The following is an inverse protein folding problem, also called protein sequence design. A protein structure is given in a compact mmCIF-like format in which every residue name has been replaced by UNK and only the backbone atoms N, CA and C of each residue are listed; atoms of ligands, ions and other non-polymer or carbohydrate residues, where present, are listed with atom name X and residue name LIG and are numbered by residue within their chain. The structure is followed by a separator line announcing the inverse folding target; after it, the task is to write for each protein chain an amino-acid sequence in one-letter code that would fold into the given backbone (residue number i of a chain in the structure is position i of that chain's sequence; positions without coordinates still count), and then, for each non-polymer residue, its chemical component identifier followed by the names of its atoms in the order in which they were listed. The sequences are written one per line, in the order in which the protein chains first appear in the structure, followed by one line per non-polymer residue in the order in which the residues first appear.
data_IF_719056394120
#
_entry.id   IF_719056394120
#
_cell.length_a   1.000
_cell.length_b   1.000
_cell.length_c   1.000
_cell.angle_alpha   90.00
_cell.angle_beta   90.00
_cell.angle_gamma   90.00
#
_symmetry.space_group_name_H-M   'P 1'
#
loop_
_entity.id
_entity.type
_entity.pdbx_description
1 polymer ?
#
# COMPACT_ATOMS: atom_id res chain seq x y z
N UNK A 1 12.94 -2.61 27.67
CA UNK A 1 12.04 -3.38 27.51
C UNK A 1 11.01 -2.54 26.99
N UNK A 2 10.16 -2.10 27.70
CA UNK A 2 9.13 -0.85 27.20
C UNK A 2 8.96 -0.66 25.63
N UNK A 3 10.47 0.20 25.38
CA UNK A 3 10.09 1.15 24.43
C UNK A 3 10.81 0.23 23.05
N UNK A 4 11.60 -1.05 23.14
CA UNK A 4 12.06 -2.05 22.72
C UNK A 4 10.89 -2.73 21.96
N UNK A 5 9.66 -2.95 22.90
CA UNK A 5 8.30 -3.23 22.28
C UNK A 5 7.51 -2.26 21.54
N UNK A 6 8.16 -1.16 21.43
CA UNK A 6 7.43 -0.42 20.75
C UNK A 6 5.99 0.78 21.28
N UNK A 7 5.99 0.43 22.86
CA UNK A 7 4.94 0.99 23.70
C UNK A 7 5.15 2.29 23.93
N UNK A 8 4.62 2.98 24.17
CA UNK A 8 4.61 4.78 24.49
C UNK A 8 3.73 4.66 25.40
N UNK A 9 4.34 4.77 26.72
CA UNK A 9 3.38 4.82 27.74
C UNK A 9 3.69 6.73 28.25
N UNK A 10 2.56 7.11 29.23
CA UNK A 10 2.86 8.49 29.84
C UNK A 10 2.51 8.02 31.26
N UNK A 11 4.38 7.90 31.45
CA UNK A 11 4.62 7.44 32.68
C UNK A 11 4.26 8.30 33.97
N UNK A 12 4.03 9.83 33.96
CA UNK A 12 3.67 10.81 34.78
C UNK A 12 2.24 10.47 35.26
N UNK A 13 1.29 9.82 34.23
CA UNK A 13 -0.13 9.46 34.81
C UNK A 13 0.14 8.29 35.06
N UNK A 14 0.95 7.39 34.37
CA UNK A 14 0.89 5.75 34.56
C UNK A 14 0.84 5.42 36.43
N UNK A 15 1.95 6.26 36.47
CA UNK A 15 2.84 5.89 38.28
C UNK A 15 2.01 7.06 39.52
N UNK A 16 0.95 7.60 38.83
CA UNK A 16 -0.01 8.54 39.62
C UNK A 16 -0.63 8.04 40.92
N UNK A 17 -0.68 6.90 40.67
CA UNK A 17 -1.39 5.84 41.95
C UNK A 17 -0.76 4.95 42.67
N UNK A 18 0.90 5.08 41.74
CA UNK A 18 1.67 3.73 42.39
C UNK A 18 2.73 4.84 43.40
N UNK A 19 2.82 3.94 44.53
CA UNK A 19 4.43 4.00 45.34
C UNK A 19 5.49 4.33 44.97
N UNK A 20 5.81 5.11 45.36
CA UNK A 20 7.49 5.67 44.53
C UNK A 20 8.05 4.91 45.20
N UNK A 21 7.86 3.29 45.01
CA UNK A 21 9.27 1.67 44.88
C UNK A 21 9.76 1.76 43.34
N UNK A 22 10.83 1.47 43.03
CA UNK A 22 11.42 0.72 41.56
C UNK A 22 10.53 -0.57 41.84
N UNK A 23 10.62 -1.16 43.01
CA UNK A 23 10.03 -2.54 42.13
C UNK A 23 8.41 -3.24 41.95
N UNK A 24 7.34 -1.58 42.66
CA UNK A 24 6.25 -1.57 42.20
C UNK A 24 6.41 -1.06 40.88
N UNK A 25 6.53 0.08 40.31
CA UNK A 25 6.93 0.74 39.36
C UNK A 25 7.03 -0.78 38.02
N UNK A 26 8.03 -1.36 38.75
CA UNK A 26 8.54 -2.36 37.59
C UNK A 26 7.80 -3.54 37.63
N UNK A 27 6.73 -4.29 38.38
CA UNK A 27 5.72 -4.85 38.47
C UNK A 27 4.43 -4.14 37.89
N UNK A 28 4.17 -3.60 38.10
CA UNK A 28 3.19 -2.17 37.04
C UNK A 28 3.47 -1.73 35.91
N UNK A 29 4.74 -2.06 35.14
CA UNK A 29 5.24 -2.08 34.00
C UNK A 29 5.22 -3.42 33.05
N UNK A 30 5.27 -4.39 33.77
CA UNK A 30 5.28 -6.18 33.92
C UNK A 30 3.79 -6.07 33.21
N UNK A 31 3.01 -6.09 33.95
CA UNK A 31 1.29 -5.87 34.13
C UNK A 31 0.67 -5.24 32.77
N UNK A 32 1.60 -4.19 32.55
CA UNK A 32 1.38 -3.18 31.51
C UNK A 32 1.30 -3.94 30.39
N UNK A 33 2.66 -4.30 29.91
CA UNK A 33 3.44 -5.01 28.80
C UNK A 33 2.23 -6.57 28.71
N UNK A 34 1.71 -7.56 29.59
CA UNK A 34 1.30 -8.69 29.37
C UNK A 34 -0.36 -8.30 28.90
N UNK A 35 -0.59 -6.82 29.60
CA UNK A 35 -2.38 -6.40 29.13
C UNK A 35 -1.99 -6.20 27.68
N UNK A 36 -0.75 -5.78 27.14
CA UNK A 36 -0.92 -5.14 25.49
C UNK A 36 -0.39 -6.14 24.89
N UNK A 37 -0.20 -7.65 25.52
CA UNK A 37 -0.02 -8.97 24.63
C UNK A 37 1.39 -9.29 24.48
N UNK A 38 2.09 -8.95 25.02
CA UNK A 38 3.68 -9.35 25.72
C UNK A 38 3.53 -10.15 26.66
N UNK A 39 3.79 -11.31 26.47
CA UNK A 39 3.77 -12.42 27.26
C UNK A 39 5.39 -12.80 27.77
N UNK A 40 5.73 -13.13 29.38
CA UNK A 40 6.47 -13.25 30.02
C UNK A 40 7.18 -14.46 29.51
N UNK A 41 8.50 -14.60 29.47
CA UNK A 41 9.60 -13.47 29.63
C UNK A 41 9.81 -12.13 28.87
N UNK A 42 9.85 -11.23 29.94
CA UNK A 42 10.24 -9.98 28.81
C UNK A 42 11.57 -9.82 28.20
N UNK A 43 12.35 -10.73 27.32
CA UNK A 43 13.91 -10.48 27.03
C UNK A 43 13.93 -9.56 25.89
N UNK A 44 14.90 -8.99 25.77
CA UNK A 44 15.09 -8.04 24.54
C UNK A 44 15.08 -8.77 23.07
N UNK A 45 15.02 -9.67 22.63
CA UNK A 45 14.52 -10.65 21.92
C UNK A 45 12.98 -10.72 21.57
N UNK A 46 12.49 -10.70 23.02
CA UNK A 46 10.93 -11.25 22.79
C UNK A 46 10.11 -9.75 22.66
N UNK A 47 10.76 -8.48 23.24
CA UNK A 47 10.33 -7.13 22.76
C UNK A 47 10.39 -6.74 21.38
N UNK A 48 11.41 -6.93 20.97
CA UNK A 48 11.85 -6.71 19.31
C UNK A 48 10.97 -7.52 18.64
N UNK A 49 10.92 -8.82 18.95
CA UNK A 49 9.78 -9.48 17.95
C UNK A 49 8.33 -9.49 17.99
N UNK A 50 8.07 -8.49 19.22
CA UNK A 50 6.50 -8.53 19.31
C UNK A 50 6.59 -7.07 18.32
N UNK A 51 7.14 -6.00 18.57
CA UNK A 51 7.40 -4.63 17.48
C UNK A 51 7.05 -5.34 16.52
N UNK A 52 8.12 -6.03 15.74
CA UNK A 52 7.91 -6.42 14.51
C UNK A 52 6.68 -6.84 14.18
N UNK A 53 6.40 -7.93 14.54
CA UNK A 53 4.48 -8.86 14.42
C UNK A 53 3.58 -7.75 14.42
N UNK A 54 3.59 -6.88 15.68
CA UNK A 54 2.72 -5.55 15.36
C UNK A 54 2.53 -4.75 14.10
N UNK A 55 4.15 -4.56 13.30
CA UNK A 55 4.18 -3.50 12.54
C UNK A 55 3.88 -4.67 11.37
N UNK A 56 4.13 -5.79 11.14
CA UNK A 56 3.06 -6.75 9.91
C UNK A 56 1.98 -7.30 10.24
N UNK A 57 1.71 -6.72 10.90
CA UNK A 57 -0.05 -7.22 11.19
C UNK A 57 -0.72 -5.86 10.96
N UNK A 58 -0.08 -4.69 10.80
CA UNK A 58 -0.23 -3.28 10.70
C UNK A 58 -0.49 -3.40 9.13
N UNK A 59 0.60 -3.78 8.27
CA UNK A 59 1.00 -3.91 6.97
C UNK A 59 0.03 -4.58 6.37
N UNK A 60 -0.43 -5.64 6.76
CA UNK A 60 -1.50 -7.10 6.57
C UNK A 60 -2.98 -6.61 6.18
N UNK A 61 -3.33 -5.52 7.49
CA UNK A 61 -4.06 -4.81 8.14
C UNK A 61 -4.48 -3.55 6.92
N UNK A 62 -3.40 -2.74 6.12
CA UNK A 62 -3.91 -2.07 5.36
C UNK A 62 -3.72 -2.59 3.96
N UNK A 63 -2.96 -3.45 3.80
CA UNK A 63 -3.00 -4.14 2.23
C UNK A 63 -4.56 -4.90 2.27
N UNK A 64 -5.04 -5.51 3.42
CA UNK A 64 -6.00 -5.78 2.92
C UNK A 64 -7.52 -4.62 2.87
N UNK A 65 -7.34 -3.26 3.30
CA UNK A 65 -7.86 -2.37 2.79
C UNK A 65 -7.95 -2.31 0.61
N UNK A 66 -6.12 -2.27 0.66
CA UNK A 66 -5.89 -1.88 -0.76
C UNK A 66 -5.87 -3.40 -1.93
N UNK A 67 -7.29 -3.87 -1.85
CA UNK A 67 -7.42 -4.96 -2.49
C UNK A 67 -7.14 -4.41 -4.18
N UNK A 68 -5.98 -4.82 -4.92
CA UNK A 68 -5.83 -4.77 -6.38
C UNK A 68 -6.33 -5.57 -7.15
N UNK A 69 -6.24 -7.15 -6.33
CA UNK A 69 -7.09 -8.59 -6.93
C UNK A 69 -8.39 -8.62 -6.41
N UNK A 70 -9.69 -8.84 -7.00
CA UNK A 70 -10.75 -8.99 -6.41
C UNK A 70 -10.89 -10.80 -6.28
N UNK A 71 -10.11 -11.38 -5.29
CA UNK A 71 -10.25 -12.87 -5.09
C UNK A 71 -11.33 -13.43 -4.26
N UNK A 72 -12.19 -12.75 -5.55
CA UNK A 72 -13.80 -13.70 -5.84
C UNK A 72 -13.87 -15.34 -5.77
N UNK A 73 -14.96 -16.09 -5.22
CA UNK A 73 -15.28 -17.61 -5.44
C UNK A 73 -15.14 -17.86 -6.55
N UNK A 74 -15.40 -17.28 -7.67
CA UNK A 74 -15.48 -17.80 -8.76
C UNK A 74 -14.27 -17.03 -9.98
N UNK A 75 -12.86 -17.35 -9.22
CA UNK A 75 -11.74 -16.85 -10.29
C UNK A 75 -11.11 -18.32 -10.76
N UNK A 76 -12.08 -19.58 -10.95
CA UNK A 76 -11.05 -20.89 -11.30
C UNK A 76 -12.26 -20.55 -12.89
N UNK A 77 -11.41 -19.57 -13.80
CA UNK A 77 -11.60 -19.88 -14.92
C UNK A 77 -10.56 -18.88 -16.51
N UNK A 78 -11.11 -19.16 -17.28
CA UNK A 78 -10.03 -18.40 -18.32
C UNK A 78 -11.15 -17.44 -18.29
N UNK A 79 -10.30 -15.59 -18.06
CA UNK A 79 -11.05 -14.18 -18.29
C UNK A 79 -12.05 -14.17 -19.36
N UNK A 80 -12.40 -13.52 -19.77
CA UNK A 80 -13.50 -14.06 -20.82
C UNK A 80 -13.70 -12.14 -21.39
N UNK A 81 -13.36 -12.02 -22.62
CA UNK A 81 -13.39 -10.35 -23.50
C UNK A 81 -14.32 -9.65 -22.56
N UNK A 82 -15.87 -10.24 -22.46
CA UNK A 82 -16.86 -9.87 -21.25
C UNK A 82 -16.74 -9.73 -20.16
N UNK A 83 -16.11 -10.13 -19.85
CA UNK A 83 -15.66 -10.17 -17.82
C UNK A 83 -14.66 -8.75 -17.78
N UNK A 84 -13.73 -8.90 -18.67
CA UNK A 84 -12.71 -7.61 -19.15
C UNK A 84 -13.21 -6.49 -19.12
N UNK A 85 -14.38 -6.11 -19.83
CA UNK A 85 -15.07 -4.95 -20.24
C UNK A 85 -16.24 -4.37 -19.15
N UNK A 86 -16.30 -5.57 -18.62
CA UNK A 86 -17.55 -5.30 -17.20
C UNK A 86 -16.36 -4.45 -16.08
N UNK A 87 -15.36 -5.42 -15.58
CA UNK A 87 -14.54 -4.70 -14.60
C UNK A 87 -13.57 -3.23 -14.89
N UNK A 88 -13.66 -3.47 -16.67
CA UNK A 88 -13.35 -1.74 -16.65
C UNK A 88 -14.37 -0.84 -16.30
N UNK A 89 -15.52 -1.15 -16.65
CA UNK A 89 -16.63 -0.49 -16.24
C UNK A 89 -17.16 0.09 -15.19
N UNK A 90 -16.54 -1.10 -13.86
CA UNK A 90 -16.58 -0.85 -12.52
C UNK A 90 -15.70 0.00 -12.29
N UNK A 91 -14.30 0.11 -12.67
CA UNK A 91 -13.24 1.24 -12.45
C UNK A 91 -13.77 2.45 -12.33
N UNK A 92 -14.02 2.73 -13.68
CA UNK A 92 -14.28 4.24 -13.49
C UNK A 92 -15.37 4.87 -12.37
N UNK A 93 -16.16 3.80 -11.55
CA UNK A 93 -16.81 4.49 -10.27
C UNK A 93 -15.62 4.05 -8.98
N UNK A 94 -14.37 3.60 -9.28
CA UNK A 94 -13.19 4.19 -8.04
C UNK A 94 -12.42 4.40 -9.17
N UNK A 95 -12.18 5.95 -8.99
CA UNK A 95 -11.37 6.83 -9.49
C UNK A 95 -10.28 6.69 -8.73
N UNK A 96 -9.04 6.24 -8.71
CA UNK A 96 -7.72 6.83 -8.62
C UNK A 96 -7.59 8.11 -9.23
N UNK A 97 -7.78 9.36 -8.43
CA UNK A 97 -7.55 10.85 -8.78
C UNK A 97 -6.17 10.21 -9.34
N UNK A 98 -6.18 10.55 -10.64
CA UNK A 98 -4.80 11.10 -11.25
C UNK A 98 -5.78 12.32 -11.76
N UNK A 99 -5.60 13.47 -11.20
CA UNK A 99 -6.50 15.06 -11.83
C UNK A 99 -5.50 14.83 -13.76
N UNK A 100 -5.99 14.18 -14.32
CA UNK A 100 -6.18 14.16 -15.86
C UNK A 100 -7.54 15.55 -15.85
N UNK A 101 -6.66 16.93 -15.19
CA UNK A 101 -7.21 18.16 -15.85
C UNK A 101 -7.52 18.24 -17.45
N UNK A 102 -9.29 17.77 -17.32
CA UNK A 102 -9.93 17.92 -18.68
C UNK A 102 -9.79 19.40 -19.24
N UNK A 103 -8.80 20.35 -18.99
CA UNK A 103 -8.53 21.26 -20.23
C UNK A 103 -7.54 21.03 -20.63
N UNK A 104 -7.07 20.40 -21.75
CA UNK A 104 -6.00 20.31 -22.67
C UNK A 104 -6.12 21.47 -23.39
N UNK A 105 -5.06 22.57 -22.77
CA UNK A 105 -4.71 23.52 -23.52
C UNK A 105 -4.12 23.48 -24.61
N UNK A 106 -3.94 24.18 -25.81
CA UNK A 106 -3.73 23.99 -27.16
C UNK A 106 -2.08 23.88 -26.84
N UNK A 107 -1.09 23.73 -26.30
CA UNK A 107 0.35 23.50 -26.07
C UNK A 107 0.32 21.99 -25.54
N UNK A 108 -0.66 21.67 -25.44
CA UNK A 108 -0.68 20.35 -24.72
C UNK A 108 -1.08 19.33 -25.92
N UNK A 109 -1.93 20.00 -26.77
CA UNK A 109 -2.06 18.96 -28.10
C UNK A 109 -0.61 19.07 -28.99
N UNK A 110 -0.26 20.28 -29.11
CA UNK A 110 0.86 20.52 -30.22
C UNK A 110 2.14 19.85 -29.72
N UNK A 111 2.27 18.99 -28.12
CA UNK A 111 3.44 18.64 -27.46
C UNK A 111 3.11 16.82 -28.05
N UNK A 112 1.56 16.96 -28.04
CA UNK A 112 1.27 15.33 -28.03
C UNK A 112 1.48 14.93 -29.30
N UNK A 113 1.15 15.61 -30.60
CA UNK A 113 1.37 15.47 -31.91
C UNK A 113 2.71 15.91 -32.28
N UNK A 114 3.88 16.36 -31.58
CA UNK A 114 5.05 16.27 -31.66
C UNK A 114 6.13 14.98 -31.29
N UNK A 115 5.42 14.58 -30.31
CA UNK A 115 5.82 13.33 -29.12
C UNK A 115 5.17 12.32 -30.36
N UNK A 116 4.26 12.15 -31.19
CA UNK A 116 3.84 11.04 -31.99
C UNK A 116 4.44 11.35 -33.13
N UNK A 117 4.74 12.13 -33.97
CA UNK A 117 5.82 12.58 -35.29
C UNK A 117 7.07 12.25 -34.62
N UNK A 118 7.43 12.72 -33.48
CA UNK A 118 9.24 12.23 -32.96
C UNK A 118 9.00 10.48 -33.24
N UNK A 119 8.55 9.91 -32.88
CA UNK A 119 8.59 8.22 -32.41
C UNK A 119 8.08 7.70 -34.00
N UNK A 120 7.23 8.17 -34.60
CA UNK A 120 7.12 7.89 -36.30
C UNK A 120 8.35 8.05 -37.23
N UNK A 121 9.23 9.05 -36.90
CA UNK A 121 10.69 9.44 -36.95
C UNK A 121 11.62 8.97 -36.38
N UNK A 122 11.45 7.69 -35.08
CA UNK A 122 12.78 7.12 -34.69
C UNK A 122 12.71 6.03 -35.22
N UNK A 123 11.25 5.47 -35.75
CA UNK A 123 11.21 3.84 -36.62
C UNK A 123 11.20 3.72 -37.78
N UNK A 124 11.57 5.19 -38.51
CA UNK A 124 11.87 5.26 -39.82
C UNK A 124 12.53 4.42 -40.39
N UNK A 125 13.49 3.98 -40.12
CA UNK A 125 14.49 2.70 -40.63
C UNK A 125 14.35 1.49 -40.69
N UNK A 126 12.82 1.52 -39.62
CA UNK A 126 12.36 -0.08 -39.35
C UNK A 126 11.10 -0.03 -40.38
N UNK A 127 10.69 0.88 -41.20
CA UNK A 127 9.59 1.15 -42.03
C UNK A 127 10.04 0.02 -43.35
N UNK A 128 9.96 -1.02 -43.74
CA UNK A 128 9.51 -2.18 -44.18
C UNK A 128 10.49 -3.82 -43.37
N UNK A 129 10.67 -3.86 -42.19
CA UNK A 129 10.95 -4.84 -41.55
C UNK A 129 9.65 -5.07 -40.63
N UNK A 130 8.93 -3.97 -40.20
CA UNK A 130 7.81 -3.63 -39.47
C UNK A 130 6.74 -3.80 -40.55
N UNK A 131 5.98 -4.47 -41.03
CA UNK A 131 5.13 -4.21 -41.88
C UNK A 131 4.13 -2.89 -41.48
N UNK A 132 3.96 -2.39 -41.97
CA UNK A 132 2.64 -0.91 -41.43
C UNK A 132 2.17 -1.04 -42.56
N UNK A 133 1.16 -2.10 -43.23
CA UNK A 133 0.00 -1.98 -44.24
C UNK A 133 -1.06 -1.66 -43.33
N UNK A 134 -1.59 -0.26 -43.05
CA UNK A 134 -2.28 0.82 -43.10
C UNK A 134 -2.01 2.09 -44.23
N UNK A 135 -2.31 1.79 -45.40
CA UNK A 135 -2.64 2.94 -46.10
C UNK A 135 -4.26 3.03 -46.21
N UNK A 136 -4.99 4.17 -45.64
CA UNK A 136 -6.21 5.08 -45.36
C UNK A 136 -6.10 6.15 -46.73
N UNK A 137 -7.04 5.68 -47.46
CA UNK A 137 -7.56 6.66 -48.56
C UNK A 137 -8.60 7.51 -48.01
#
# INVERSE_FOLDING_TARGET
MVTLAGLRIVYKKFFEDIADNDCQRVKALEKEMERRGLTPPFTMEACKAFKLQREQEAELAELSKNYIIEIGENQEGRVTRGQRSAALATRRRRGIIFEESSDEDEEDLEEREHMKNETQNMFKNLRGIVSDDADSD
#
